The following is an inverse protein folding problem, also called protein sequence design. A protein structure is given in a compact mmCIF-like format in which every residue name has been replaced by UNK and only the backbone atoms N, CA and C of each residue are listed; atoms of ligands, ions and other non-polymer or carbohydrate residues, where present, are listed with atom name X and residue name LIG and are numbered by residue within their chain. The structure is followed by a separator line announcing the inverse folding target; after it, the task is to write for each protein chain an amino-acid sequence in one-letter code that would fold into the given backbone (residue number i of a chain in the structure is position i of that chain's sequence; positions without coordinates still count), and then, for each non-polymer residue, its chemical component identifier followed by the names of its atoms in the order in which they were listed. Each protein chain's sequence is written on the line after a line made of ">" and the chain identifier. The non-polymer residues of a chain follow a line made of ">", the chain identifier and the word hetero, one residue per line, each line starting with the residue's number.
data_IF_094404010587
#
_entry.id   IF_094404010587
#
_cell.length_a   1.000
_cell.length_b   1.000
_cell.length_c   1.000
_cell.angle_alpha   90.00
_cell.angle_beta   90.00
_cell.angle_gamma   90.00
#
_symmetry.space_group_name_H-M   'P 1'
#
loop_
_entity.id
_entity.type
_entity.pdbx_description
1 polymer ?
#
# COMPACT_ATOMS: atom_id res chain seq x y z
N UNK A 1 2.39 9.30 24.09
CA UNK A 1 0.91 8.83 23.51
C UNK A 1 0.42 9.83 22.40
N UNK A 2 0.34 9.64 21.35
CA UNK A 2 0.24 10.41 19.88
C UNK A 2 -1.92 10.41 19.92
N UNK A 3 -2.46 11.31 20.79
CA UNK A 3 -3.65 10.85 20.56
C UNK A 3 -3.89 11.36 18.73
N UNK A 4 -4.72 10.37 18.16
CA UNK A 4 -4.91 10.59 16.95
C UNK A 4 -5.98 10.92 16.49
N UNK A 5 -6.26 12.12 16.23
CA UNK A 5 -7.61 12.76 15.90
C UNK A 5 -8.43 11.86 14.94
N UNK A 6 -9.76 11.73 15.88
CA UNK A 6 -10.84 11.19 15.36
C UNK A 6 -11.43 12.26 13.79
N UNK A 7 -10.71 11.83 13.34
CA UNK A 7 -11.19 12.44 11.76
C UNK A 7 -12.48 11.92 11.13
N UNK A 8 -13.39 12.53 11.33
CA UNK A 8 -14.80 12.65 10.56
C UNK A 8 -14.58 11.70 9.58
N UNK A 9 -14.93 10.24 9.56
CA UNK A 9 -14.76 9.33 8.37
C UNK A 9 -15.65 9.57 6.98
N UNK A 10 -16.82 10.49 7.61
CA UNK A 10 -17.33 11.42 6.44
C UNK A 10 -16.66 12.53 5.29
N UNK A 11 -15.73 12.80 6.20
CA UNK A 11 -14.79 14.08 5.17
C UNK A 11 -13.91 13.97 4.62
N UNK A 12 -12.78 13.13 5.23
CA UNK A 12 -11.91 12.22 4.62
C UNK A 12 -12.11 11.98 3.28
N UNK A 13 -12.58 11.39 2.82
CA UNK A 13 -13.31 10.80 1.42
C UNK A 13 -13.67 11.92 0.54
N UNK A 14 -12.36 12.50 -0.14
CA UNK A 14 -12.98 13.30 -1.19
C UNK A 14 -14.35 12.44 -2.66
N UNK A 15 -14.81 11.18 -1.69
CA UNK A 15 -16.37 11.45 -1.99
C UNK A 15 -17.15 12.72 -1.17
N UNK A 16 -17.35 14.02 -2.11
CA UNK A 16 -18.85 14.28 -2.16
C UNK A 16 -19.02 13.06 -2.12
N UNK A 17 -20.05 12.43 -0.92
CA UNK A 17 -21.40 11.99 -0.83
C UNK A 17 -22.29 12.99 -1.33
N UNK A 18 -22.74 13.06 -2.24
CA UNK A 18 -23.95 13.76 -2.82
C UNK A 18 -24.75 13.35 -1.62
N UNK A 19 -25.98 14.25 -1.03
CA UNK A 19 -26.54 13.34 -0.04
C UNK A 19 -27.41 13.36 -0.98
N UNK A 20 -27.86 11.55 -0.70
CA UNK A 20 -28.44 11.19 -2.13
C UNK A 20 -28.08 10.01 -2.76
N UNK A 21 -26.41 10.08 -3.06
CA UNK A 21 -25.70 8.71 -3.76
C UNK A 21 -25.80 7.51 -3.23
N UNK A 22 -26.45 6.52 -4.02
CA UNK A 22 -25.92 5.54 -3.66
C UNK A 22 -24.70 5.11 -4.26
N UNK A 23 -23.79 4.03 -3.43
CA UNK A 23 -22.35 3.60 -3.78
C UNK A 23 -22.65 2.57 -4.53
N UNK A 24 -21.79 3.19 -5.85
CA UNK A 24 -21.52 2.00 -6.92
C UNK A 24 -20.73 0.59 -6.92
N UNK A 25 -21.02 -0.02 -7.15
CA UNK A 25 -20.39 -1.17 -7.23
C UNK A 25 -18.37 -1.07 -7.25
N UNK A 26 -18.71 -0.05 -8.38
CA UNK A 26 -17.15 0.05 -9.25
C UNK A 26 -16.64 0.34 -7.94
N UNK A 27 -17.00 1.40 -6.71
CA UNK A 27 -16.20 1.88 -5.69
C UNK A 27 -15.80 1.00 -4.37
N UNK A 28 -16.51 -0.38 -4.15
CA UNK A 28 -15.73 -1.61 -3.80
C UNK A 28 -14.31 -1.85 -4.38
N UNK A 29 -15.15 -1.97 -5.57
CA UNK A 29 -14.01 -2.83 -6.36
C UNK A 29 -12.42 -1.79 -6.48
N UNK A 30 -12.57 -0.94 -5.50
CA UNK A 30 -11.25 -0.16 -5.99
C UNK A 30 -10.03 -0.61 -4.80
N UNK A 31 -10.61 -1.22 -3.93
CA UNK A 31 -10.13 -2.26 -3.12
C UNK A 31 -9.73 -3.88 -2.75
N UNK A 32 -8.85 -4.55 -3.05
CA UNK A 32 -8.18 -5.36 -3.13
C UNK A 32 -9.22 -6.23 -2.10
N UNK A 33 -9.59 -7.80 -1.90
CA UNK A 33 -10.56 -8.71 -1.26
C UNK A 33 -9.64 -8.94 -0.10
N UNK A 34 -10.26 -8.34 0.81
CA UNK A 34 -9.51 -8.83 2.23
C UNK A 34 -8.81 -8.01 2.51
N UNK A 35 -8.41 -6.64 2.24
CA UNK A 35 -8.00 -5.45 3.00
C UNK A 35 -9.64 -4.75 3.40
N UNK A 36 -8.98 -3.83 4.19
CA UNK A 36 -9.96 -3.36 5.80
C UNK A 36 -10.83 -2.38 5.08
N UNK A 37 -10.18 -1.58 4.35
CA UNK A 37 -11.23 -0.84 3.19
C UNK A 37 -11.90 -1.65 2.39
N UNK A 38 -11.95 -2.59 1.63
CA UNK A 38 -12.56 -2.94 1.16
C UNK A 38 -13.53 -3.83 1.84
N UNK A 39 -13.47 -4.26 2.91
CA UNK A 39 -14.95 -5.02 4.18
C UNK A 39 -15.10 -3.27 4.44
N UNK A 40 -14.80 -2.08 4.92
CA UNK A 40 -15.70 -1.14 5.35
C UNK A 40 -16.42 -0.42 4.06
N UNK A 41 -15.81 -0.44 2.61
CA UNK A 41 -16.63 0.17 1.61
C UNK A 41 -18.02 -1.06 1.40
N UNK A 42 -17.59 -2.22 1.30
CA UNK A 42 -18.10 -3.04 1.30
C UNK A 42 -19.45 -3.65 1.88
N UNK A 43 -19.36 -2.95 2.73
CA UNK A 43 -20.27 -2.82 4.15
C UNK A 43 -20.88 -1.50 4.14
N UNK A 44 -20.81 -0.67 3.89
CA UNK A 44 -21.37 0.89 3.81
C UNK A 44 -22.40 0.58 2.16
N UNK A 45 -21.85 -0.54 0.80
CA UNK A 45 -22.51 -0.57 -0.16
C UNK A 45 -23.78 -1.66 0.18
N UNK A 46 -23.57 -2.78 0.83
CA UNK A 46 -24.41 -3.30 1.92
C UNK A 46 -25.27 -2.85 2.39
N UNK A 47 -25.55 -2.26 2.93
CA UNK A 47 -26.01 -1.23 4.33
C UNK A 47 -27.58 -0.50 2.96
N UNK A 48 -26.45 0.08 1.86
CA UNK A 48 -27.13 0.98 1.17
C UNK A 48 -28.30 0.22 0.48
N UNK A 49 -28.15 -1.00 0.49
CA UNK A 49 -29.36 -2.00 -0.36
C UNK A 49 -30.61 -2.49 0.94
N UNK A 50 -30.15 -2.17 1.70
CA UNK A 50 -30.87 -2.66 3.27
C UNK A 50 -30.08 -4.63 3.59
N UNK A 51 -29.04 -4.14 3.27
CA UNK A 51 -28.42 -5.88 3.39
C UNK A 51 -27.58 -5.87 4.81
N UNK A 52 -27.00 -6.78 5.61
CA UNK A 52 -26.33 -6.82 6.18
C UNK A 52 -24.72 -6.93 5.46
N UNK A 53 -23.51 -6.79 6.57
CA UNK A 53 -22.26 -6.71 6.08
C UNK A 53 -21.73 -8.47 6.29
N UNK A 54 -21.31 -8.96 5.13
CA UNK A 54 -20.78 -10.19 4.89
C UNK A 54 -19.87 -10.99 4.51
N UNK A 55 -18.50 -9.94 4.75
CA UNK A 55 -17.20 -9.39 4.58
C UNK A 55 -16.67 -10.28 5.88
N UNK A 56 -15.82 -11.24 5.94
CA UNK A 56 -15.04 -11.51 7.03
C UNK A 56 -13.60 -10.47 6.89
N UNK A 57 -12.92 -10.51 7.58
CA UNK A 57 -11.13 -9.76 7.98
C UNK A 57 -10.69 -10.52 8.77
N UNK A 58 -9.42 -10.52 8.07
CA UNK A 58 -8.20 -11.07 8.95
C UNK A 58 -8.94 -12.64 9.52
N UNK A 59 -8.55 -12.77 10.44
CA UNK A 59 -9.11 -13.70 10.93
C UNK A 59 -10.53 -14.26 11.99
N UNK A 60 -11.32 -12.79 11.67
CA UNK A 60 -12.71 -12.69 12.12
C UNK A 60 -13.50 -13.35 11.40
N UNK A 61 -14.45 -14.70 11.73
CA UNK A 61 -15.26 -14.67 10.54
C UNK A 61 -16.74 -14.27 10.21
N UNK A 62 -17.11 -13.53 11.75
CA UNK A 62 -18.16 -12.91 12.18
C UNK A 62 -18.08 -11.32 11.22
N UNK A 63 -18.72 -11.14 10.44
CA UNK A 63 -18.86 -10.09 9.76
C UNK A 63 -19.25 -9.24 10.45
N UNK A 64 -19.84 -9.17 11.41
CA UNK A 64 -20.37 -7.64 12.47
C UNK A 64 -18.90 -7.42 12.98
N UNK A 65 -18.40 -7.93 13.62
CA UNK A 65 -16.45 -8.08 14.58
C UNK A 65 -15.72 -8.01 13.20
N UNK A 66 -15.55 -8.47 12.48
CA UNK A 66 -15.41 -8.20 11.28
C UNK A 66 -14.82 -6.61 10.70
N UNK A 67 -15.96 -6.53 10.40
CA UNK A 67 -16.68 -4.76 10.17
C UNK A 67 -15.69 -3.60 11.38
N UNK A 68 -16.34 -4.15 12.55
CA UNK A 68 -15.66 -3.42 13.93
C UNK A 68 -14.20 -3.14 13.95
N UNK A 69 -14.16 -4.17 13.57
CA UNK A 69 -12.03 -4.35 13.45
C UNK A 69 -11.55 -3.46 12.19
N UNK A 70 -12.06 -3.87 11.01
CA UNK A 70 -11.56 -3.13 10.06
C UNK A 70 -11.71 -1.47 10.05
N UNK A 71 -12.95 -1.28 10.16
CA UNK A 71 -13.12 0.04 10.80
C UNK A 71 -12.04 0.48 11.25
N UNK A 72 -11.67 0.06 12.41
CA UNK A 72 -10.14 0.19 13.18
C UNK A 72 -8.91 0.43 12.10
N UNK A 73 -8.31 -0.21 11.58
CA UNK A 73 -7.74 -1.10 10.63
C UNK A 73 -7.45 0.07 9.15
N UNK A 74 -8.62 0.44 9.07
CA UNK A 74 -9.10 0.86 7.60
C UNK A 74 -7.96 2.83 7.14
N UNK A 75 -7.61 2.38 6.13
CA UNK A 75 -7.00 3.83 5.93
C UNK A 75 -7.81 4.19 4.55
N UNK A 76 -8.15 5.58 5.04
CA UNK A 76 -8.55 6.37 3.87
C UNK A 76 -8.14 7.48 3.38
N UNK A 77 -7.51 7.48 2.61
CA UNK A 77 -6.58 8.82 1.97
C UNK A 77 -7.53 10.28 2.35
N UNK A 78 -6.71 11.23 2.97
CA UNK A 78 -7.59 12.43 2.73
C UNK A 78 -7.61 12.94 1.35
N UNK A 79 -6.59 12.43 0.81
CA UNK A 79 -6.63 12.70 -0.43
C UNK A 79 -7.32 12.02 -1.50
N UNK A 80 -8.26 11.48 -1.20
CA UNK A 80 -9.56 10.59 -1.83
C UNK A 80 -8.30 9.46 -2.62
N UNK A 81 -6.90 9.15 -3.55
CA UNK A 81 -6.27 8.68 -3.59
C UNK A 81 -4.66 8.42 -3.36
N UNK A 82 -4.46 7.69 -2.88
CA UNK A 82 -2.89 7.07 -2.19
C UNK A 82 -2.34 8.24 -2.86
N UNK A 83 -1.37 9.02 -1.89
CA UNK A 83 -0.47 10.24 -2.56
C UNK A 83 -1.01 10.70 -4.07
N UNK A 84 -2.36 10.77 -3.70
CA UNK A 84 -3.12 11.53 -4.93
C UNK A 84 -2.95 10.45 -6.33
N UNK A 85 -2.07 9.49 -6.29
CA UNK A 85 -2.19 8.75 -7.79
C UNK A 85 -0.52 9.03 -8.08
N UNK A 86 -0.11 9.88 -7.83
CA UNK A 86 1.25 10.27 -8.01
C UNK A 86 2.85 9.74 -7.30
N UNK A 87 3.45 9.60 -7.69
CA UNK A 87 4.99 8.89 -7.12
C UNK A 87 5.42 10.39 -6.40
N UNK A 88 5.88 10.05 -5.03
CA UNK A 88 6.65 11.45 -4.70
C UNK A 88 7.93 11.93 -5.23
N UNK A 89 8.36 13.24 -5.53
CA UNK A 89 9.60 13.55 -5.69
C UNK A 89 10.58 13.29 -5.10
N UNK A 90 10.66 12.84 -4.11
CA UNK A 90 11.75 12.23 -3.27
C UNK A 90 11.40 10.88 -3.30
N UNK A 91 10.97 9.99 -4.12
CA UNK A 91 11.26 8.77 -4.15
C UNK A 91 11.87 8.20 -5.23
N UNK A 92 13.30 8.64 -5.09
CA UNK A 92 13.90 8.24 -5.88
C UNK A 92 15.26 7.34 -5.04
N UNK A 93 16.36 6.32 -6.08
CA UNK A 93 16.70 5.65 -5.72
C UNK A 93 18.22 5.96 -5.54
N UNK A 94 18.84 6.17 -3.88
CA UNK A 94 20.02 7.61 -4.02
C UNK A 94 21.46 6.69 -4.49
N UNK A 95 21.21 5.78 -5.03
CA UNK A 95 22.67 5.13 -5.63
C UNK A 95 22.88 5.62 -7.28
N UNK A 96 21.47 5.47 -7.79
CA UNK A 96 21.39 5.30 -9.40
C UNK A 96 20.96 6.27 -9.97
N UNK A 97 19.77 7.13 -8.52
CA UNK A 97 18.79 8.42 -9.40
C UNK A 97 17.95 7.66 -9.81
N UNK A 98 17.66 6.83 -10.02
CA UNK A 98 16.21 6.23 -10.93
C UNK A 98 15.25 6.34 -9.85
N UNK A 99 14.10 6.79 -10.86
CA UNK A 99 12.63 7.37 -10.55
C UNK A 99 11.52 6.41 -11.14
N UNK A 100 9.97 6.33 -11.01
CA UNK A 100 9.13 5.82 -11.10
C UNK A 100 8.96 3.94 -11.45
N UNK A 101 9.98 3.65 -10.54
CA UNK A 101 10.12 2.38 -9.98
C UNK A 101 9.70 1.55 -8.59
N UNK A 102 9.46 0.58 -8.36
CA UNK A 102 9.70 -0.04 -7.46
C UNK A 102 11.07 0.11 -6.79
N UNK A 103 10.89 0.82 -5.27
CA UNK A 103 12.05 1.22 -4.17
C UNK A 103 11.82 0.31 -3.42
N UNK A 104 13.06 0.08 -2.68
CA UNK A 104 13.42 -0.32 -1.22
C UNK A 104 13.89 -0.46 -0.13
N UNK A 105 14.16 -0.20 0.82
CA UNK A 105 14.44 0.54 2.05
C UNK A 105 14.92 -0.62 3.41
N UNK A 106 16.11 -0.07 3.25
CA UNK A 106 16.82 -1.30 4.65
C UNK A 106 15.44 -1.52 6.05
N UNK A 107 15.83 -1.97 6.34
CA UNK A 107 14.97 -3.15 7.48
C UNK A 107 15.36 -2.03 8.88
N UNK A 108 14.00 -1.85 9.26
CA UNK A 108 14.91 -0.90 11.15
C UNK A 108 15.82 0.00 10.73
N UNK A 109 15.58 0.80 9.75
CA UNK A 109 16.00 2.68 9.57
C UNK A 109 15.94 3.65 9.95
N UNK A 110 16.10 4.72 10.82
CA UNK A 110 15.14 5.54 10.80
C UNK A 110 15.34 6.69 9.89
N UNK A 111 16.15 6.54 8.40
CA UNK A 111 16.30 7.06 7.76
C UNK A 111 16.78 6.50 6.45
N UNK A 112 15.49 6.10 5.69
CA UNK A 112 15.57 4.97 4.62
C UNK A 112 16.03 6.03 3.39
N UNK A 113 17.50 5.25 3.06
CA UNK A 113 18.09 5.49 1.79
C UNK A 113 16.85 4.61 1.40
N UNK A 114 16.71 4.64 -0.20
CA UNK A 114 15.88 4.27 -1.18
C UNK A 114 17.02 3.64 -2.18
N UNK A 115 16.75 2.60 -2.13
CA UNK A 115 17.62 1.86 -3.43
C UNK A 115 16.55 0.94 -4.76
N UNK A 116 16.42 0.88 -5.75
CA UNK A 116 15.86 0.11 -6.59
C UNK A 116 16.43 -0.84 -6.55
N UNK A 117 15.42 -2.32 -7.44
CA UNK A 117 15.79 -3.76 -7.00
C UNK A 117 17.02 -3.97 -7.37
N UNK A 118 17.98 -3.94 -9.17
CA UNK A 118 19.27 -3.46 -8.52
C UNK A 118 20.45 -3.05 -7.72
N UNK A 119 20.16 -1.80 -7.48
CA UNK A 119 21.04 -1.61 -6.42
C UNK A 119 21.01 -2.14 -5.25
N UNK A 120 19.81 -2.26 -4.21
CA UNK A 120 19.33 -3.31 -3.26
C UNK A 120 20.36 -4.47 -3.52
N UNK A 121 19.79 -5.39 -4.52
CA UNK A 121 20.89 -6.58 -4.93
C UNK A 121 21.73 -6.73 -4.82
N UNK A 122 22.40 -5.95 -5.51
CA UNK A 122 23.96 -5.32 -5.36
C UNK A 122 24.88 -4.88 -4.13
N UNK A 123 23.75 -4.48 -3.30
CA UNK A 123 24.50 -4.12 -2.06
C UNK A 123 24.83 -4.91 -1.21
N UNK A 124 23.72 -6.31 -1.64
CA UNK A 124 23.25 -7.43 -0.30
C UNK A 124 24.25 -8.66 -1.48
N UNK A 125 24.67 -8.46 -2.35
CA UNK A 125 25.57 -9.84 -2.87
C UNK A 125 23.92 -10.77 -3.70
N UNK A 126 23.32 -10.44 -3.70
CA UNK A 126 21.87 -11.04 -3.90
C UNK A 126 21.66 -10.90 -5.33
N UNK A 127 21.24 -12.40 -6.11
CA UNK A 127 20.84 -12.57 -7.42
C UNK A 127 19.07 -12.22 -7.43
N UNK A 128 18.72 -11.36 -8.19
CA UNK A 128 17.40 -10.53 -8.60
C UNK A 128 16.68 -11.32 -10.22
N UNK A 129 17.63 -12.11 -10.84
CA UNK A 129 17.01 -12.36 -11.90
C UNK A 129 15.72 -13.25 -12.05
N UNK A 130 15.76 -13.82 -10.81
CA UNK A 130 13.61 -14.37 -10.52
C UNK A 130 12.79 -12.95 -10.27
N UNK A 131 13.34 -12.01 -9.93
CA UNK A 131 12.12 -10.85 -9.33
C UNK A 131 11.11 -10.46 -10.48
N UNK A 132 10.33 -11.09 -10.04
CA UNK A 132 8.73 -10.43 -11.21
C UNK A 132 7.64 -9.01 -11.08
N UNK A 133 7.06 -9.00 -12.00
CA UNK A 133 6.51 -7.18 -12.01
C UNK A 133 6.19 -7.30 -10.60
N UNK A 134 5.29 -8.14 -10.14
CA UNK A 134 4.89 -8.04 -8.18
C UNK A 134 6.18 -7.39 -7.59
N UNK A 135 7.39 -7.98 -8.16
CA UNK A 135 8.54 -6.87 -7.05
C UNK A 135 8.74 -8.34 -6.32
N UNK A 136 8.21 -9.42 -6.43
CA UNK A 136 8.29 -10.97 -6.11
C UNK A 136 9.53 -11.63 -6.56
N UNK A 137 10.25 -12.29 -5.50
CA UNK A 137 11.17 -13.30 -5.82
C UNK A 137 11.24 -14.51 -5.17
N UNK A 138 12.04 -15.66 -5.21
CA UNK A 138 12.42 -16.74 -4.38
C UNK A 138 13.06 -16.22 -3.27
N UNK A 139 12.79 -16.79 -2.00
CA UNK A 139 13.48 -16.74 -0.85
C UNK A 139 14.37 -17.62 -0.66
N UNK A 140 15.61 -17.89 -0.19
CA UNK A 140 16.62 -18.39 0.50
C UNK A 140 15.77 -20.22 0.88
N UNK A 141 15.00 -19.43 1.48
CA UNK A 141 13.80 -20.72 2.97
C UNK A 141 12.89 -21.31 1.80
N UNK A 142 12.82 -21.46 0.40
CA UNK A 142 11.66 -21.35 -0.01
C UNK A 142 10.13 -20.33 0.09
N UNK A 143 9.70 -20.32 -1.21
CA UNK A 143 8.44 -19.42 -1.00
C UNK A 143 8.73 -18.14 -1.74
N UNK A 144 7.76 -17.61 -1.88
CA UNK A 144 7.90 -16.01 -2.35
C UNK A 144 8.21 -14.90 -1.78
N UNK A 145 9.17 -13.72 -1.76
CA UNK A 145 9.32 -13.05 -1.20
C UNK A 145 9.20 -11.63 -2.00
N UNK A 146 8.77 -10.44 -1.36
CA UNK A 146 9.24 -9.16 -1.53
C UNK A 146 11.07 -8.26 -1.32
N UNK A 147 11.35 -8.79 -0.51
CA UNK A 147 12.41 -8.91 0.26
C UNK A 147 13.85 -8.99 -0.48
N UNK A 148 14.98 -8.12 -0.55
CA UNK A 148 16.50 -8.03 -1.73
C UNK A 148 17.44 -8.67 0.02
N UNK A 149 17.96 -9.05 0.52
CA UNK A 149 18.44 -9.60 1.65
C UNK A 149 17.52 -8.70 2.87
N UNK A 150 18.69 -7.71 3.76
CA UNK A 150 18.08 -6.86 4.37
C UNK A 150 16.87 -5.31 4.17
N UNK A 151 16.47 -5.75 2.71
CA UNK A 151 15.85 -4.49 2.27
C UNK A 151 13.99 -4.87 1.64
N UNK A 152 13.52 -4.41 2.26
CA UNK A 152 12.04 -4.74 2.23
C UNK A 152 11.67 -3.31 1.19
N UNK A 153 10.41 -3.49 1.10
CA UNK A 153 9.55 -2.29 0.13
C UNK A 153 9.22 -1.01 0.99
N UNK A 154 9.84 -0.04 -0.07
CA UNK A 154 9.62 1.39 0.56
C UNK A 154 8.26 1.79 0.07
N UNK A 155 7.44 1.85 0.87
CA UNK A 155 6.04 2.64 0.84
C UNK A 155 5.83 3.83 1.69
N UNK A 156 5.77 4.96 1.13
CA UNK A 156 6.39 6.34 1.19
C UNK A 156 4.33 6.47 2.38
N UNK A 157 5.12 7.89 3.05
CA UNK A 157 4.15 8.45 3.90
C UNK A 157 3.62 9.45 3.07
N UNK A 158 2.30 10.15 3.35
CA UNK A 158 1.96 11.69 2.81
C UNK A 158 3.39 12.35 3.50
N UNK A 159 4.07 12.12 4.45
CA UNK A 159 4.80 13.24 5.16
C UNK A 159 6.32 12.52 4.55
N UNK A 160 6.70 13.53 3.48
CA UNK A 160 7.63 13.66 3.21
C UNK A 160 9.00 13.03 3.30
N UNK A 161 9.61 12.08 2.82
CA UNK A 161 10.72 11.44 3.38
C UNK A 161 10.75 10.49 4.60
N UNK A 162 9.30 9.98 4.68
CA UNK A 162 8.88 8.77 5.86
C UNK A 162 8.18 7.61 4.78
N UNK A 163 8.23 6.42 5.22
CA UNK A 163 7.80 5.01 4.61
C UNK A 163 7.05 4.82 5.97
N UNK A 164 5.97 3.93 5.39
CA UNK A 164 5.41 2.95 6.39
C UNK A 164 6.09 1.90 7.07
N UNK A 165 6.41 1.69 8.08
CA UNK A 165 6.75 0.12 8.57
C UNK A 165 6.26 -1.30 7.76
N UNK A 166 6.94 -2.09 7.38
CA UNK A 166 6.84 -2.96 6.70
C UNK A 166 5.49 -4.09 6.68
N UNK A 167 4.93 -4.31 8.06
CA UNK A 167 3.60 -4.58 8.57
C UNK A 167 2.68 -3.89 8.46
N UNK A 168 2.71 -2.59 8.52
CA UNK A 168 1.97 -1.51 8.24
C UNK A 168 1.64 -0.55 7.50
N UNK A 169 1.89 -0.74 6.48
CA UNK A 169 1.59 -0.20 5.32
C UNK A 169 -0.41 -0.77 4.82
N UNK A 170 -0.28 0.44 4.60
CA UNK A 170 -2.26 0.51 4.27
C UNK A 170 -2.59 -0.29 3.19
N UNK A 171 -3.88 -0.85 2.75
CA UNK A 171 -4.00 -1.52 1.81
C UNK A 171 -3.41 -0.93 0.31
N UNK A 172 -4.64 0.29 0.07
CA UNK A 172 -3.99 1.62 -0.92
C UNK A 172 -2.00 1.71 -0.53
N UNK A 173 -1.75 1.29 0.30
CA UNK A 173 -0.18 1.76 -0.26
C UNK A 173 0.40 0.48 -1.00
N UNK A 174 0.20 -0.51 -0.42
CA UNK A 174 0.48 -2.24 -0.93
C UNK A 174 -0.10 -1.74 -2.29
N UNK A 175 -1.21 -1.65 -2.89
CA UNK A 175 -1.66 -1.40 -4.07
C UNK A 175 -0.27 -0.13 -5.08
N UNK A 176 -0.53 0.69 -4.84
CA UNK A 176 0.40 1.91 -4.88
C UNK A 176 1.59 1.49 -5.36
N UNK A 177 2.25 0.83 -4.60
CA UNK A 177 3.78 0.16 -4.70
C UNK A 177 3.69 -1.15 -5.76
N UNK A 178 2.66 -2.08 -5.77
CA UNK A 178 2.48 -3.01 -6.58
C UNK A 178 2.34 -2.58 -7.90
N UNK A 179 1.81 -0.95 -8.50
CA UNK A 179 1.56 -0.58 -9.97
C UNK A 179 2.81 -0.36 -10.20
N UNK A 180 3.76 0.08 -9.34
CA UNK A 180 4.94 0.61 -10.20
C UNK A 180 6.04 -0.64 -10.96
N UNK A 181 6.71 -0.27 -11.77
CA UNK A 181 7.90 -1.31 -12.42
C UNK A 181 8.58 -1.79 -11.74
N UNK A 182 8.77 -2.93 -11.28
CA UNK A 182 9.75 -3.65 -10.57
C UNK A 182 11.15 -3.13 -11.08
N UNK A 183 11.64 -2.63 -12.13
CA UNK A 183 12.87 -2.86 -12.54
C UNK A 183 13.04 -1.21 -13.08
N UNK A 184 13.92 -0.16 -12.94
CA UNK A 184 13.93 1.11 -13.21
C UNK A 184 14.29 0.72 -15.12
N UNK A 185 13.57 1.89 -15.82
CA UNK A 185 13.54 1.87 -17.06
C UNK A 185 15.10 2.00 -17.60
N UNK A 186 15.82 1.44 -17.93
CA UNK A 186 17.22 1.82 -18.48
C UNK A 186 17.07 2.81 -19.00
N UNK A 187 18.34 3.50 -18.30
CA UNK A 187 18.78 5.14 -18.84
C UNK A 187 19.51 4.35 -20.32
N UNK A 188 18.98 5.11 -21.10
CA UNK A 188 20.09 5.08 -22.49
C UNK A 188 21.01 5.76 -21.99
N UNK A 189 22.28 5.15 -21.97
CA UNK A 189 23.63 5.78 -21.64
C UNK A 189 23.80 7.21 -22.29
N UNK A 190 23.51 8.48 -21.94
CA UNK A 190 23.92 9.62 -22.54
C UNK A 190 25.32 9.37 -22.86
#
# INVERSE_FOLDING_TARGET
>A
MASYPTANLNAALGLRIQRGGQLKRSQVSRYPQGAAEHVVTHARWQRSRGRNPSEPFLWEKNPRKALALAERMAYFSPLGEYLGGDVPDNYICSECGATDCKLWREYQTMRAELRCAPCAARSEGRDISDIDEAGMRLSEHGGRTDQIGWYIPAVPTEKVGSCWGYTAVPGPGCLWWEHLPTLPRQRRAV
#
